data_IF_142169271964
#
_entry.id   IF_142169271964
#
_cell.length_a   1.000
_cell.length_b   1.000
_cell.length_c   1.000
_cell.angle_alpha   90.00
_cell.angle_beta   90.00
_cell.angle_gamma   90.00
#
_symmetry.space_group_name_H-M   'P 1'
#
loop_
_entity.id
_entity.type
_entity.pdbx_description
1 polymer ?
#
# COMPACT_ATOMS: atom_id res chain seq x y z
N UNK A 1 3.87 -13.87 3.32
CA UNK A 1 3.59 -13.07 4.92
C UNK A 1 1.92 -12.76 5.07
N UNK A 2 1.73 -13.33 5.72
CA UNK A 2 0.37 -13.47 5.89
C UNK A 2 -0.55 -12.01 6.01
N UNK A 3 -0.07 -11.10 6.27
CA UNK A 3 -0.54 -10.14 6.54
C UNK A 3 -0.53 -9.14 4.51
N UNK A 4 0.43 -9.70 3.98
CA UNK A 4 0.31 -9.32 2.90
C UNK A 4 -0.23 -10.10 1.77
N UNK A 5 -0.69 -11.55 2.29
CA UNK A 5 -1.77 -12.15 1.46
C UNK A 5 -3.17 -11.37 1.70
N UNK A 6 -3.40 -10.74 3.22
CA UNK A 6 -4.57 -10.86 3.48
C UNK A 6 -5.11 -9.33 2.87
N UNK A 7 -3.93 -8.48 2.38
CA UNK A 7 -4.03 -7.01 1.42
C UNK A 7 -5.06 -7.72 0.42
N UNK A 8 -4.01 -8.58 -0.57
CA UNK A 8 -4.61 -9.27 -2.02
C UNK A 8 -5.67 -9.89 -1.53
N UNK A 9 -6.32 -10.52 -0.59
CA UNK A 9 -7.32 -11.36 -0.19
C UNK A 9 -8.74 -10.20 -0.10
N UNK A 10 -8.39 -9.69 1.08
CA UNK A 10 -9.72 -8.73 1.46
C UNK A 10 -9.44 -7.29 0.98
N UNK A 11 -10.23 -6.45 -0.49
CA UNK A 11 -10.13 -5.61 -0.85
C UNK A 11 -10.87 -4.96 -0.14
N UNK A 12 -11.57 -4.65 0.87
CA UNK A 12 -11.86 -4.11 1.42
C UNK A 12 -11.44 -3.82 2.89
N UNK A 13 -10.32 -4.54 3.30
CA UNK A 13 -9.31 -3.87 4.42
C UNK A 13 -8.28 -3.04 3.62
N UNK A 14 -7.95 -3.22 1.96
CA UNK A 14 -7.60 -2.57 1.56
C UNK A 14 -7.70 -1.09 1.20
N UNK A 15 -9.03 -0.96 0.68
CA UNK A 15 -9.95 0.48 0.55
C UNK A 15 -10.13 0.94 2.27
N UNK A 16 -10.46 0.15 3.09
CA UNK A 16 -10.26 0.97 4.41
C UNK A 16 -9.17 1.28 5.06
N UNK A 17 -7.95 1.41 4.29
CA UNK A 17 -6.60 1.81 4.63
C UNK A 17 -6.40 3.38 4.91
N UNK A 18 -5.95 4.20 5.51
CA UNK A 18 -6.04 5.18 5.68
C UNK A 18 -5.13 6.05 4.97
N UNK A 19 -4.61 7.39 4.43
CA UNK A 19 -3.65 7.24 3.82
C UNK A 19 -2.03 6.86 4.66
N UNK A 20 -1.98 7.26 5.47
CA UNK A 20 -0.70 6.95 6.65
C UNK A 20 -0.65 5.20 6.82
N UNK A 21 -2.05 3.95 6.65
CA UNK A 21 -1.74 2.58 6.78
C UNK A 21 -1.38 2.60 5.24
N UNK A 22 -1.37 3.36 4.23
CA UNK A 22 -0.98 2.46 2.72
C UNK A 22 0.50 2.83 2.97
N UNK A 23 0.56 4.24 3.00
CA UNK A 23 2.32 4.58 2.43
C UNK A 23 3.34 3.59 4.25
N UNK A 24 3.01 3.15 5.23
CA UNK A 24 3.52 2.60 5.93
C UNK A 24 3.43 1.02 5.59
N UNK A 25 2.24 0.10 4.90
CA UNK A 25 2.05 -1.07 4.31
C UNK A 25 3.20 -0.68 2.58
N UNK A 26 2.99 0.04 2.20
CA UNK A 26 4.30 0.17 1.02
C UNK A 26 5.62 0.16 1.32
N UNK A 27 6.02 0.95 2.54
CA UNK A 27 7.35 0.98 2.97
C UNK A 27 7.70 -0.30 3.44
N UNK A 28 7.00 -1.02 4.22
CA UNK A 28 7.16 -2.61 4.81
C UNK A 28 7.43 -3.19 3.90
N UNK A 29 6.25 -3.22 2.79
CA UNK A 29 6.53 -3.85 1.68
C UNK A 29 7.57 -4.23 0.79
N UNK A 30 7.88 -3.09 0.72
CA UNK A 30 9.60 -2.60 -0.31
C UNK A 30 10.80 -3.01 0.74
N UNK A 31 10.45 -3.42 2.15
CA UNK A 31 11.51 -3.97 2.83
C UNK A 31 11.77 -5.72 2.62
N UNK A 32 10.54 -6.26 1.89
CA UNK A 32 10.45 -7.72 1.76
C UNK A 32 10.57 -8.29 0.15
N UNK A 33 10.94 -7.59 -1.02
CA UNK A 33 10.12 -7.43 -2.18
C UNK A 33 11.14 -8.72 -2.53
N UNK A 34 11.48 -9.82 -2.32
CA UNK A 34 11.91 -11.42 -2.34
C UNK A 34 10.52 -12.72 -1.70
N UNK A 35 8.85 -11.94 -2.02
CA UNK A 35 8.16 -12.48 -1.34
C UNK A 35 6.86 -12.07 -2.74
N UNK A 36 6.80 -12.94 -3.08
CA UNK A 36 5.34 -13.00 -4.29
C UNK A 36 4.58 -12.29 -3.76
N UNK A 37 4.20 -12.48 -2.63
CA UNK A 37 2.57 -11.99 -1.89
C UNK A 37 2.72 -10.70 -1.52
N UNK A 38 4.39 -10.73 -1.50
CA UNK A 38 4.61 -8.82 -0.92
C UNK A 38 4.47 -7.99 -2.27
N UNK A 39 4.90 -8.27 -3.28
CA UNK A 39 4.75 -7.77 -4.70
C UNK A 39 3.48 -7.47 -5.06
N UNK A 40 2.49 -9.06 -5.26
CA UNK A 40 1.44 -8.67 -5.22
C UNK A 40 0.34 -7.31 -4.49
N UNK A 41 0.75 -7.57 -3.31
CA UNK A 41 0.10 -7.01 -2.17
C UNK A 41 0.50 -5.25 -2.62
N UNK A 42 1.91 -5.04 -3.11
CA UNK A 42 2.27 -3.55 -3.51
C UNK A 42 1.74 -3.01 -4.57
N UNK A 43 0.97 -3.72 -5.76
CA UNK A 43 0.92 -3.80 -6.89
C UNK A 43 -0.79 -3.34 -6.56
N UNK A 44 -1.61 -4.36 -6.05
CA UNK A 44 -2.85 -3.33 -5.18
C UNK A 44 -3.07 -2.37 -4.53
N UNK A 45 -1.91 -2.31 -3.52
CA UNK A 45 -1.93 -0.85 -3.16
C UNK A 45 -1.80 0.29 -3.98
N UNK A 46 -0.83 0.09 -4.97
CA UNK A 46 -0.34 1.03 -5.94
C UNK A 46 -1.44 1.88 -6.54
N UNK A 47 -2.53 0.03 -7.37
CA UNK A 47 -3.20 0.54 -7.66
C UNK A 47 -4.07 1.30 -7.32
N UNK A 48 -4.92 0.97 -6.12
CA UNK A 48 -5.57 1.96 -5.29
C UNK A 48 -4.85 3.19 -5.45
N UNK A 49 -3.92 3.76 -5.00
CA UNK A 49 -3.41 4.85 -4.49
C UNK A 49 -3.57 5.47 -6.08
N UNK A 50 -3.79 4.92 -7.03
CA UNK A 50 -3.64 5.58 -8.67
C UNK A 50 -4.89 5.69 -9.12
N UNK A 51 -6.27 5.10 -8.75
CA UNK A 51 -7.40 5.07 -8.77
C UNK A 51 -7.65 6.17 -7.57
N UNK A 52 -7.76 6.03 -6.13
CA UNK A 52 -8.26 7.61 -5.12
C UNK A 52 -7.62 8.35 -5.15
N UNK A 53 -8.34 9.24 -5.30
CA UNK A 53 -7.52 10.78 -5.86
C UNK A 53 -7.64 11.27 -5.04
N UNK A 54 -9.11 11.12 -3.45
CA UNK A 54 -9.06 11.54 -2.34
C UNK A 54 -7.63 11.26 -1.62
N UNK A 55 -7.20 9.99 -1.63
CA UNK A 55 -6.51 9.01 -0.88
C UNK A 55 -4.96 10.28 -1.32
N UNK A 56 -5.08 10.31 -2.50
CA UNK A 56 -3.64 10.95 -2.98
C UNK A 56 -4.01 12.75 -2.52
N UNK A 57 -4.76 13.22 -2.45
CA UNK A 57 -4.97 14.33 -2.21
C UNK A 57 -4.69 15.06 -0.53
N UNK A 58 -4.87 13.29 0.18
CA UNK A 58 -5.08 13.43 1.26
C UNK A 58 -3.27 12.90 2.14
N UNK A 59 -2.73 12.74 1.13
CA UNK A 59 -1.12 12.86 1.30
C UNK A 59 -0.24 14.01 1.29
N UNK A 60 0.33 13.80 2.72
CA UNK A 60 1.43 15.06 2.52
C UNK A 60 2.59 14.50 2.07
N UNK A 61 3.86 15.82 1.73
CA UNK A 61 4.83 15.29 1.24
C UNK A 61 5.52 14.32 1.60
N UNK A 62 5.80 14.00 2.90
CA UNK A 62 5.90 12.94 3.98
C UNK A 62 5.46 11.93 3.42
N UNK A 63 4.37 11.42 3.42
CA UNK A 63 3.74 10.22 3.10
C UNK A 63 3.96 9.96 1.91
N UNK A 64 4.30 10.85 0.74
CA UNK A 64 4.31 10.14 -0.77
C UNK A 64 6.02 10.51 -1.04
N UNK A 65 6.84 10.89 0.21
CA UNK A 65 8.64 10.05 0.00
C UNK A 65 8.37 8.94 0.46
N UNK A 66 7.81 8.62 1.57
CA UNK A 66 8.21 7.41 2.20
C UNK A 66 7.22 5.93 0.99
N UNK A 67 6.32 6.48 0.44
CA UNK A 67 5.67 5.62 -0.46
C UNK A 67 6.80 5.07 -1.52
N UNK A 68 7.97 5.72 -1.83
CA UNK A 68 8.59 5.75 -3.06
C UNK A 68 10.10 5.17 -2.72
N UNK A 69 9.97 4.83 -1.16
CA UNK A 69 11.38 4.29 -1.06
C UNK A 69 11.66 3.05 -0.77
#
# INVERSE_FOLDING_TARGET
>A
NALASRLTDERGLCNALSPIGVTQALNGLSKWPNRANCEEATDVLAGRLAEDHDLRQAMDEHQVAVSLN
#
